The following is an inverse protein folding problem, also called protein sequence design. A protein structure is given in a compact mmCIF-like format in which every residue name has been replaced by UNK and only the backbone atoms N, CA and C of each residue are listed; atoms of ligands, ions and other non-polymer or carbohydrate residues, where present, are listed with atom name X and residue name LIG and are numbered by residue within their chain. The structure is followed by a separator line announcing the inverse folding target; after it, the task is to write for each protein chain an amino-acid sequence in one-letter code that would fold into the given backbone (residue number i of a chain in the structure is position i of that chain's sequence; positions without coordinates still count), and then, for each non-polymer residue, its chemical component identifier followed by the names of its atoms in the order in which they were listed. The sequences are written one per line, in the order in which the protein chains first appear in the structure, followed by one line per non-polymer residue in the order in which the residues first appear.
data_IF_111009824596
#
_entry.id   IF_111009824596
#
_cell.length_a   1.000
_cell.length_b   1.000
_cell.length_c   1.000
_cell.angle_alpha   90.00
_cell.angle_beta   90.00
_cell.angle_gamma   90.00
#
_symmetry.space_group_name_H-M   'P 1'
#
loop_
_entity.id
_entity.type
_entity.pdbx_description
1 polymer ?
#
# COMPACT_ATOMS: atom_id res chain seq x y z
N UNK A 1 33.81 -4.78 -5.55
CA UNK A 1 33.37 -3.94 -5.35
C UNK A 1 34.06 -2.91 -4.61
N UNK A 2 34.84 -3.02 -3.57
CA UNK A 2 35.55 -2.02 -2.50
C UNK A 2 36.00 -0.99 -3.95
N UNK A 3 36.41 -1.28 -4.68
CA UNK A 3 37.15 -0.24 -5.74
C UNK A 3 36.11 0.70 -6.40
N UNK A 4 34.45 0.08 -6.63
CA UNK A 4 33.95 1.46 -7.09
C UNK A 4 33.18 1.79 -5.83
N UNK A 5 33.21 1.47 -4.61
CA UNK A 5 32.98 2.17 -3.37
C UNK A 5 33.54 3.01 -2.87
N UNK A 6 35.02 3.41 -3.51
CA UNK A 6 35.74 4.06 -2.53
C UNK A 6 35.65 5.57 -3.81
N UNK A 7 35.86 4.89 -5.26
CA UNK A 7 35.83 5.79 -5.83
C UNK A 7 34.15 6.73 -6.00
N UNK A 8 32.77 6.09 -5.62
CA UNK A 8 31.41 6.99 -5.66
C UNK A 8 31.58 7.54 -4.16
N UNK A 9 32.69 7.10 -3.12
CA UNK A 9 32.49 7.50 -1.82
C UNK A 9 33.75 9.19 -1.82
N UNK A 10 34.25 9.39 -3.48
CA UNK A 10 34.70 10.69 -3.27
C UNK A 10 34.26 11.71 -4.63
N UNK A 11 33.56 11.22 -5.50
CA UNK A 11 32.80 11.81 -6.32
C UNK A 11 30.92 12.37 -6.21
N UNK A 12 31.47 13.59 -7.02
CA UNK A 12 30.36 14.62 -6.76
C UNK A 12 28.77 13.79 -7.36
N UNK A 13 29.15 12.56 -8.40
CA UNK A 13 28.15 12.21 -8.77
C UNK A 13 27.34 10.39 -7.67
N UNK A 14 27.78 10.89 -6.89
CA UNK A 14 27.51 9.33 -6.11
C UNK A 14 26.23 9.20 -5.67
N UNK A 15 25.59 10.72 -5.47
CA UNK A 15 24.17 10.43 -4.93
C UNK A 15 23.07 10.00 -6.31
N UNK A 16 23.37 10.99 -7.29
CA UNK A 16 22.85 10.11 -8.79
C UNK A 16 22.90 8.75 -9.29
N UNK A 17 24.65 8.11 -9.07
CA UNK A 17 24.33 7.01 -9.05
C UNK A 17 23.68 6.12 -8.21
N UNK A 18 23.24 6.37 -7.21
CA UNK A 18 22.62 5.36 -5.83
C UNK A 18 21.08 5.39 -6.29
N UNK A 19 20.62 6.78 -6.90
CA UNK A 19 19.20 7.29 -7.24
C UNK A 19 19.14 6.46 -8.59
N UNK A 20 20.07 6.44 -9.62
CA UNK A 20 19.69 5.39 -10.36
C UNK A 20 19.80 3.75 -10.03
N UNK A 21 20.60 3.14 -9.64
CA UNK A 21 21.19 1.89 -9.27
C UNK A 21 19.84 1.79 -8.63
N UNK A 22 18.84 2.06 -7.68
CA UNK A 22 17.72 1.54 -7.18
C UNK A 22 16.33 1.62 -8.15
N UNK A 23 16.43 2.12 -9.42
CA UNK A 23 15.68 1.92 -10.53
C UNK A 23 15.68 0.42 -10.90
N UNK A 24 17.12 0.34 -11.49
CA UNK A 24 17.75 -0.94 -12.52
C UNK A 24 17.37 -1.73 -11.46
N UNK A 25 18.02 -2.13 -10.11
CA UNK A 25 17.67 -2.96 -8.92
C UNK A 25 16.33 -3.46 -8.71
N UNK A 26 15.73 -2.88 -8.87
CA UNK A 26 14.07 -2.56 -8.36
C UNK A 26 13.31 -3.43 -9.99
N UNK A 27 13.97 -2.92 -10.87
CA UNK A 27 13.38 -3.37 -12.12
C UNK A 27 13.90 -4.58 -12.53
N UNK A 28 15.13 -5.20 -12.16
CA UNK A 28 16.04 -6.57 -12.72
C UNK A 28 15.34 -7.08 -11.21
N UNK A 29 14.93 -6.89 -9.99
CA UNK A 29 14.22 -7.66 -9.14
C UNK A 29 12.79 -8.21 -9.41
N UNK A 30 11.90 -7.47 -10.69
CA UNK A 30 10.82 -8.16 -11.37
C UNK A 30 11.06 -8.81 -12.06
N UNK A 31 12.19 -8.80 -12.85
CA UNK A 31 12.51 -9.71 -14.01
C UNK A 31 12.93 -11.02 -13.70
N UNK A 32 13.69 -10.98 -12.59
CA UNK A 32 14.02 -12.37 -11.75
C UNK A 32 12.76 -13.08 -11.45
N UNK A 33 11.64 -12.31 -11.16
CA UNK A 33 9.99 -12.99 -11.14
C UNK A 33 9.52 -13.39 -11.91
N UNK A 34 10.29 -12.78 -13.28
CA UNK A 34 9.30 -12.97 -14.95
C UNK A 34 8.79 -11.80 -15.03
N UNK A 35 8.41 -11.04 -14.61
CA UNK A 35 8.15 -9.62 -14.60
C UNK A 35 8.36 -8.36 -15.67
N UNK A 36 8.05 -7.78 -16.34
CA UNK A 36 8.72 -6.74 -16.93
C UNK A 36 8.12 -5.30 -16.64
N UNK A 37 9.02 -4.66 -16.59
CA UNK A 37 8.51 -3.09 -15.89
C UNK A 37 9.53 -2.88 -16.84
N UNK A 38 9.16 -1.24 -17.30
CA UNK A 38 9.68 -0.22 -18.33
C UNK A 38 10.04 0.76 -17.02
N UNK A 39 11.72 0.93 -17.02
CA UNK A 39 12.46 1.88 -16.26
C UNK A 39 11.96 3.10 -16.31
N UNK A 40 11.45 3.99 -17.22
CA UNK A 40 10.92 4.86 -17.66
C UNK A 40 9.27 4.95 -17.35
N UNK A 41 8.72 4.10 -17.48
CA UNK A 41 7.19 3.66 -16.32
C UNK A 41 7.25 4.07 -14.59
N UNK A 42 8.72 3.09 -14.26
CA UNK A 42 8.95 3.23 -12.77
C UNK A 42 9.34 4.63 -12.55
N UNK A 43 10.00 5.27 -13.01
CA UNK A 43 10.51 6.42 -12.70
C UNK A 43 9.36 7.75 -12.53
N UNK A 44 8.39 7.51 -14.10
CA UNK A 44 6.92 8.21 -13.69
C UNK A 44 6.24 8.16 -13.05
N UNK A 45 6.30 6.79 -12.42
CA UNK A 45 5.48 5.96 -11.11
C UNK A 45 5.92 6.63 -9.83
N UNK A 46 7.08 7.08 -9.65
CA UNK A 46 7.67 7.83 -8.38
C UNK A 46 7.50 8.86 -8.38
N UNK A 47 7.57 9.50 -9.55
CA UNK A 47 7.59 10.90 -8.88
C UNK A 47 6.05 11.55 -9.53
N UNK A 48 5.05 10.51 -9.07
CA UNK A 48 3.67 10.58 -9.62
C UNK A 48 3.05 11.23 -11.00
N UNK A 49 3.80 11.03 -11.99
CA UNK A 49 3.74 12.20 -13.26
C UNK A 49 3.33 10.63 -14.11
N UNK A 50 2.60 9.61 -13.61
CA UNK A 50 1.91 8.72 -14.44
C UNK A 50 1.07 9.36 -15.84
N UNK A 51 1.38 8.48 -17.01
CA UNK A 51 1.02 9.17 -18.10
C UNK A 51 -0.64 8.12 -18.61
N UNK A 52 -0.20 6.78 -17.59
CA UNK A 52 -1.50 5.44 -18.18
C UNK A 52 -1.61 5.03 -16.21
N UNK A 53 -2.28 4.53 -16.34
CA UNK A 53 -3.00 3.23 -14.88
C UNK A 53 -1.96 2.89 -14.89
N UNK A 54 -1.36 2.96 -13.68
CA UNK A 54 -0.26 1.97 -12.88
C UNK A 54 -1.04 0.12 -13.11
N UNK A 55 0.60 -0.52 -13.70
CA UNK A 55 -0.04 -2.07 -13.10
C UNK A 55 0.50 -2.95 -12.47
N UNK A 56 -0.23 -3.88 -12.10
CA UNK A 56 0.35 -4.39 -11.15
C UNK A 56 1.24 -4.89 -10.93
N UNK A 57 2.41 -4.86 -11.91
CA UNK A 57 3.92 -5.04 -11.75
C UNK A 57 4.49 -3.50 -11.80
N UNK A 58 4.28 -2.74 -12.24
CA UNK A 58 4.94 -1.17 -11.78
C UNK A 58 4.60 -1.11 -10.29
N UNK A 59 3.28 -0.97 -9.72
CA UNK A 59 2.68 -1.14 -8.16
C UNK A 59 4.54 -2.09 -7.53
N UNK A 60 4.03 -3.00 -7.77
CA UNK A 60 5.22 -4.17 -7.21
C UNK A 60 6.55 -3.68 -6.77
N UNK A 61 6.92 -3.15 -8.61
CA UNK A 61 8.58 -2.35 -8.64
C UNK A 61 8.32 -1.43 -8.00
N UNK A 62 7.98 -0.57 -7.99
CA UNK A 62 7.49 0.52 -6.43
C UNK A 62 7.76 0.63 -5.12
N UNK A 63 6.74 -0.73 -5.23
CA UNK A 63 7.36 -0.99 -3.81
C UNK A 63 8.66 -1.53 -3.28
N UNK A 64 9.17 -2.69 -4.35
CA UNK A 64 10.75 -2.58 -4.19
C UNK A 64 11.58 -1.85 -4.09
N UNK A 65 11.20 -0.16 -4.99
CA UNK A 65 11.90 0.99 -4.91
C UNK A 65 11.91 0.77 -3.43
N UNK A 66 10.76 1.84 -3.15
CA UNK A 66 10.80 2.28 -1.65
C UNK A 66 11.54 1.08 -0.52
N UNK A 67 11.43 -0.31 -0.79
CA UNK A 67 12.13 -1.08 0.65
C UNK A 67 13.29 -0.84 0.05
N UNK A 68 14.16 -0.86 -0.61
CA UNK A 68 15.80 -0.63 -1.27
C UNK A 68 16.22 1.26 -0.61
N UNK A 69 15.59 2.10 -0.93
CA UNK A 69 15.57 3.18 0.02
C UNK A 69 15.64 3.60 1.05
N UNK A 70 14.24 2.49 1.97
CA UNK A 70 14.00 2.41 3.20
C UNK A 70 15.17 2.23 3.74
N UNK A 71 15.91 0.80 3.33
CA UNK A 71 17.13 -0.26 3.76
C UNK A 71 18.45 0.56 4.36
N UNK A 72 18.38 1.90 3.16
CA UNK A 72 19.41 2.68 2.97
C UNK A 72 19.67 4.26 3.25
N UNK A 73 18.15 4.66 4.06
CA UNK A 73 18.18 5.47 4.94
C UNK A 73 18.50 5.26 6.41
N UNK A 74 17.91 3.92 6.53
CA UNK A 74 18.50 3.18 8.01
C UNK A 74 19.65 3.05 8.21
N UNK A 75 19.88 2.87 9.54
CA UNK A 75 21.23 2.18 10.40
C UNK A 75 21.85 0.75 9.67
N UNK A 76 22.93 0.87 9.21
CA UNK A 76 23.84 -0.49 8.46
C UNK A 76 22.72 -1.60 8.97
N UNK A 77 22.87 -1.97 9.97
CA UNK A 77 22.31 -3.27 10.75
C UNK A 77 21.32 -3.84 10.52
N UNK A 78 20.33 -2.01 10.45
CA UNK A 78 18.76 -2.56 10.73
C UNK A 78 18.00 -3.27 10.07
N UNK A 79 17.77 -3.36 8.88
CA UNK A 79 17.58 -4.43 7.67
C UNK A 79 17.78 -5.91 8.07
N UNK A 80 18.74 -6.20 9.00
CA UNK A 80 18.84 -7.66 9.73
C UNK A 80 18.79 -8.16 10.83
N UNK A 81 18.34 -6.87 11.71
CA UNK A 81 17.88 -6.60 12.96
C UNK A 81 16.29 -7.06 12.71
N UNK A 82 16.39 -7.14 14.46
CA UNK A 82 15.04 -8.20 14.19
C UNK A 82 13.83 -7.44 13.74
N UNK A 83 13.81 -5.93 14.33
CA UNK A 83 12.37 -5.21 13.84
C UNK A 83 12.66 -4.58 12.04
N UNK A 84 13.99 -4.65 11.83
CA UNK A 84 13.96 -4.53 10.13
C UNK A 84 13.72 -5.64 9.67
N UNK A 85 13.96 -6.98 9.52
CA UNK A 85 13.17 -7.98 9.17
C UNK A 85 11.84 -8.59 9.59
N UNK A 86 11.48 -8.11 10.51
CA UNK A 86 9.87 -7.70 11.02
C UNK A 86 8.81 -6.76 9.79
N UNK A 87 9.58 -5.38 10.23
CA UNK A 87 9.38 -4.85 9.11
C UNK A 87 9.38 -4.97 7.25
N UNK A 88 10.29 -5.68 6.90
CA UNK A 88 10.42 -5.81 5.14
C UNK A 88 9.89 -7.13 4.66
N UNK A 89 9.60 -7.73 6.20
CA UNK A 89 8.56 -9.44 5.35
C UNK A 89 7.27 -8.75 5.83
N UNK A 90 6.62 -8.03 5.77
CA UNK A 90 5.43 -7.57 6.51
C UNK A 90 4.44 -7.75 7.83
N UNK A 91 5.25 -8.45 8.42
CA UNK A 91 4.84 -8.97 9.92
C UNK A 91 4.98 -7.75 10.95
N UNK A 92 5.94 -6.85 10.76
CA UNK A 92 6.24 -5.53 11.62
C UNK A 92 5.44 -4.48 11.89
N UNK A 93 4.07 -4.76 11.69
CA UNK A 93 2.98 -3.73 12.08
C UNK A 93 2.90 -3.18 11.04
N UNK A 94 1.70 -2.31 10.65
CA UNK A 94 1.96 -1.65 9.48
C UNK A 94 2.56 0.16 10.87
N UNK A 95 4.06 0.14 10.50
CA UNK A 95 4.35 1.47 10.95
C UNK A 95 4.42 2.40 10.44
N UNK A 96 3.20 3.20 9.88
CA UNK A 96 3.51 4.41 9.08
C UNK A 96 4.54 5.33 9.74
N UNK A 97 5.09 5.12 8.30
CA UNK A 97 6.37 6.14 8.18
C UNK A 97 6.35 7.72 8.14
N UNK A 98 6.01 8.12 8.66
CA UNK A 98 5.97 9.53 8.81
C UNK A 98 6.12 10.01 7.47
N UNK A 99 4.86 11.36 6.79
CA UNK A 99 4.67 12.01 6.05
C UNK A 99 5.81 12.14 4.51
N UNK A 100 4.41 11.46 3.93
CA UNK A 100 4.05 12.43 2.77
C UNK A 100 2.80 12.82 2.08
N UNK A 101 2.30 13.78 1.38
CA UNK A 101 0.82 14.46 1.67
C UNK A 101 -0.20 13.31 0.97
N UNK A 102 -1.20 13.03 2.14
CA UNK A 102 -2.33 12.71 1.90
C UNK A 102 -3.22 12.54 0.86
N UNK A 103 -2.56 12.30 -0.01
CA UNK A 103 -3.85 12.34 -1.48
C UNK A 103 -4.55 10.97 -0.83
N UNK A 104 -5.30 11.42 -0.25
CA UNK A 104 -6.78 9.96 -0.83
C UNK A 104 -7.29 10.22 -1.80
N UNK A 105 -7.13 9.26 -3.06
CA UNK A 105 -7.98 8.83 -3.94
C UNK A 105 -7.09 8.01 -4.80
N UNK A 106 -8.41 6.77 -5.19
CA UNK A 106 -8.09 5.79 -5.67
C UNK A 106 -7.95 4.46 -5.23
N UNK A 107 -8.48 3.27 -4.90
CA UNK A 107 -9.33 1.96 -4.38
C UNK A 107 -7.92 1.04 -4.95
N UNK A 108 -7.47 0.16 -4.20
CA UNK A 108 -6.05 -1.00 -4.69
C UNK A 108 -5.76 -1.39 -3.40
N UNK A 109 -6.14 -2.45 -3.55
CA UNK A 109 -5.98 -4.12 -2.89
C UNK A 109 -4.96 -3.98 -2.00
N UNK A 110 -5.23 -4.24 -0.82
CA UNK A 110 -4.09 -4.60 0.39
C UNK A 110 -3.64 -5.88 -0.57
N UNK A 111 -2.56 -5.84 -0.69
CA UNK A 111 -2.09 -7.37 -1.61
C UNK A 111 -1.84 -8.18 -0.34
N UNK A 112 -2.35 -9.06 0.47
CA UNK A 112 -2.30 -10.21 0.75
C UNK A 112 -1.09 -11.03 0.67
N UNK A 113 -0.52 -11.06 1.48
CA UNK A 113 0.75 -11.88 1.80
C UNK A 113 0.12 -13.73 1.82
N UNK A 114 -0.15 -14.20 0.66
CA UNK A 114 -0.13 -15.98 0.89
C UNK A 114 0.96 -16.52 1.70
N UNK A 115 0.03 -17.08 2.72
CA UNK A 115 0.90 -18.70 3.24
C UNK A 115 1.69 -17.86 4.54
N UNK A 116 1.42 -17.88 5.57
CA UNK A 116 2.04 -18.77 7.15
C UNK A 116 0.97 -18.80 8.58
N UNK A 117 1.06 -20.42 7.72
CA UNK A 117 0.27 -20.83 9.00
C UNK A 117 0.37 -20.65 10.39
N UNK A 118 -0.88 -20.26 10.98
CA UNK A 118 -0.90 -19.33 12.12
C UNK A 118 -1.94 -18.21 12.41
N UNK A 119 -3.19 -19.10 11.80
CA UNK A 119 -4.58 -18.05 11.76
C UNK A 119 -4.80 -17.95 13.56
N UNK A 120 -5.34 -16.56 14.15
CA UNK A 120 -5.41 -16.16 14.75
C UNK A 120 -6.90 -15.85 15.05
N UNK A 121 -7.12 -17.08 15.52
CA UNK A 121 -8.54 -17.78 15.11
C UNK A 121 -10.06 -16.22 15.50
N UNK A 122 -9.53 -15.22 16.31
CA UNK A 122 -9.81 -13.86 16.38
C UNK A 122 -9.94 -12.58 15.24
N UNK A 123 -9.38 -12.79 14.36
CA UNK A 123 -9.33 -11.87 12.89
C UNK A 123 -9.85 -12.58 11.79
N UNK A 124 -9.94 -13.51 12.00
CA UNK A 124 -10.63 -14.24 11.10
C UNK A 124 -12.43 -14.62 11.64
N UNK A 125 -12.90 -14.86 12.77
CA UNK A 125 -14.25 -13.92 13.46
C UNK A 125 -14.74 -13.02 13.00
N UNK A 126 -13.85 -11.46 12.97
CA UNK A 126 -14.00 -10.35 12.85
C UNK A 126 -14.34 -9.88 11.11
N UNK A 127 -13.59 -10.49 10.66
CA UNK A 127 -14.10 -10.45 8.83
C UNK A 127 -15.23 -11.27 8.56
N UNK A 128 -15.40 -12.05 9.22
CA UNK A 128 -16.25 -13.37 8.94
C UNK A 128 -18.05 -12.18 9.23
N UNK A 129 -17.28 -11.58 10.33
CA UNK A 129 -18.71 -10.52 10.84
C UNK A 129 -19.10 -9.49 9.76
N UNK A 130 -17.97 -9.11 9.48
CA UNK A 130 -17.96 -8.35 8.51
C UNK A 130 -19.01 -8.14 6.97
N UNK A 131 -18.11 -9.72 6.74
CA UNK A 131 -19.00 -10.09 5.51
C UNK A 131 -20.51 -10.65 5.79
N UNK A 132 -20.71 -11.25 6.76
CA UNK A 132 -22.62 -11.31 7.31
C UNK A 132 -23.33 -10.13 7.48
N UNK A 133 -22.57 -9.10 7.51
CA UNK A 133 -23.60 -7.84 7.58
C UNK A 133 -23.59 -6.96 6.25
N UNK A 134 -22.54 -7.38 4.99
CA UNK A 134 -22.51 -7.01 3.49
C UNK A 134 -23.36 -8.23 3.30
N UNK A 135 -23.36 -8.89 3.04
CA UNK A 135 -24.60 -10.45 2.84
C UNK A 135 -26.48 -9.87 3.37
N UNK A 136 -26.43 -9.60 4.72
CA UNK A 136 -27.34 -8.89 4.55
C UNK A 136 -28.14 -7.86 4.44
N UNK A 137 -27.29 -6.80 4.05
CA UNK A 137 -27.56 -5.55 3.36
C UNK A 137 -27.54 -6.03 1.45
N UNK A 138 -27.28 -6.77 1.16
CA UNK A 138 -27.44 -7.50 -0.53
C UNK A 138 -28.76 -8.19 -0.03
N UNK A 139 -28.79 -8.74 0.81
CA UNK A 139 -30.27 -9.59 0.90
C UNK A 139 -31.33 -8.56 1.03
N UNK A 140 -30.97 -7.74 1.69
CA UNK A 140 -32.08 -6.43 1.66
C UNK A 140 -32.43 -5.81 0.71
N UNK A 141 -31.19 -5.13 -0.08
CA UNK A 141 -31.34 -4.59 -1.31
C UNK A 141 -32.11 -5.32 -2.59
N UNK A 142 -31.70 -6.65 -2.32
CA UNK A 142 -32.20 -7.57 -3.46
C UNK A 142 -33.85 -8.22 -3.12
N UNK A 143 -34.29 -7.64 -1.66
CA UNK A 143 -35.38 -7.88 -1.52
C UNK A 143 -36.51 -7.33 -1.79
N UNK A 144 -35.95 -5.76 -1.90
CA UNK A 144 -36.26 -4.06 -2.38
C UNK A 144 -36.50 -4.24 -3.68
N UNK A 145 -35.39 -4.68 -4.58
CA UNK A 145 -35.58 -4.68 -5.48
C UNK A 145 -36.72 -5.58 -6.48
N UNK A 146 -36.61 -6.72 -5.37
CA UNK A 146 -37.70 -7.53 -6.28
C UNK A 146 -39.10 -7.56 -5.54
N UNK A 147 -39.51 -6.21 -5.46
CA UNK A 147 -40.97 -5.85 -4.97
C UNK A 147 -41.44 -6.42 -3.70
N UNK A 148 -40.73 -6.61 -3.17
CA UNK A 148 -41.28 -7.05 -1.32
C UNK A 148 -41.45 -5.81 -0.57
N UNK A 149 -42.06 -5.55 -0.24
CA UNK A 149 -42.44 -4.96 0.64
C UNK A 149 -41.81 -4.87 2.31
N UNK A 150 -40.77 -4.31 2.42
CA UNK A 150 -40.01 -4.88 3.62
C UNK A 150 -40.06 -3.35 4.47
N UNK A 151 -40.76 -3.91 5.83
CA UNK A 151 -40.71 -2.33 6.83
C UNK A 151 -39.66 -1.87 7.47
N UNK A 152 -39.23 -0.49 6.65
CA UNK A 152 -38.28 0.45 7.26
C UNK A 152 -37.71 0.42 8.91
N UNK A 153 -36.35 0.00 9.15
CA UNK A 153 -36.11 0.23 10.63
C UNK A 153 -36.63 1.75 10.35
N UNK A 154 -37.51 1.90 11.91
CA UNK A 154 -37.24 3.86 12.41
C UNK A 154 -35.58 4.49 12.08
N UNK A 155 -35.50 5.38 12.34
CA UNK A 155 -34.02 5.74 12.66
C UNK A 155 -33.89 6.31 13.56
N UNK A 156 -32.91 6.03 14.60
CA UNK A 156 -32.47 6.24 15.96
C UNK A 156 -32.91 7.78 16.33
N UNK A 157 -33.59 8.32 16.98
CA UNK A 157 -34.14 9.46 17.02
C UNK A 157 -32.45 10.52 17.52
N UNK A 158 -31.87 11.24 17.22
CA UNK A 158 -30.95 12.30 17.46
C UNK A 158 -29.74 12.43 18.36
N UNK A 159 -28.58 12.76 17.79
CA UNK A 159 -28.01 14.01 18.23
C UNK A 159 -27.22 14.38 17.10
N UNK A 160 -27.81 15.89 16.35
CA UNK A 160 -27.59 16.90 15.77
C UNK A 160 -27.75 17.78 16.12
N UNK A 161 -26.94 19.25 16.23
CA UNK A 161 -27.68 20.15 16.90
C UNK A 161 -28.22 21.06 14.98
N UNK A 162 -29.62 21.57 15.60
CA UNK A 162 -29.90 22.74 14.51
C UNK A 162 -28.99 23.94 13.64
N UNK A 163 -28.50 23.63 12.53
CA UNK A 163 -28.08 24.41 12.06
C UNK A 163 -29.07 25.40 10.69
N UNK A 164 -29.79 26.68 11.68
CA UNK A 164 -30.33 27.46 11.34
C UNK A 164 -29.43 28.21 10.55
N UNK A 165 -29.28 27.59 8.54
CA UNK A 165 -29.40 29.03 7.82
C UNK A 165 -30.40 30.01 8.22
N UNK A 166 -30.13 31.12 7.87
CA UNK A 166 -30.70 32.34 7.67
C UNK A 166 -30.20 33.00 6.12
N UNK A 167 -30.77 32.80 5.62
CA UNK A 167 -31.28 33.49 3.95
C UNK A 167 -31.28 34.68 3.80
N UNK A 168 -29.91 35.51 4.27
CA UNK A 168 -29.59 36.95 3.43
C UNK A 168 -28.96 36.23 2.00
#
# INVERSE_FOLDING_TARGET
MARLDERLARSPVRDGFIERQHFADAAAALWLVGELVHLEDLVLHDAHMDIRTPTHELTRAHAVLRTRRRILSQKPDWALGRDGFWALTGRGGAVPAAEGPKNREGEGARASPVEADGRDDGEDDLLAEEFAEIDAVLARSSKILSGADVSARTPRSDERPDLIYDLD
#
